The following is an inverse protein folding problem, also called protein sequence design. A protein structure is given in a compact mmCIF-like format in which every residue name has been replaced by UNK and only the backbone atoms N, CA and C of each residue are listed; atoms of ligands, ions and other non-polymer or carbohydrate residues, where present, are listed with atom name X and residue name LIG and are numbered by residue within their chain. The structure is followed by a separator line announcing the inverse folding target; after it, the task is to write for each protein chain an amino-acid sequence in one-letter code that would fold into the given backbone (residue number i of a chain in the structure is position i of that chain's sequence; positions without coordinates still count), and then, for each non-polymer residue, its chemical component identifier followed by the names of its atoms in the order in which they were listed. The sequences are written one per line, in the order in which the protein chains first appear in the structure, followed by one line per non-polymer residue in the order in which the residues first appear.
data_IF_996108266367
#
_entry.id   IF_996108266367
#
_cell.length_a   1.000
_cell.length_b   1.000
_cell.length_c   1.000
_cell.angle_alpha   90.00
_cell.angle_beta   90.00
_cell.angle_gamma   90.00
#
_symmetry.space_group_name_H-M   'P 1'
#
loop_
_entity.id
_entity.type
_entity.pdbx_description
1 polymer ?
#
# COMPACT_ATOMS: atom_id res chain seq x y z
N UNK A 1 -10.81 -52.20 6.77
CA UNK A 1 -10.13 -52.29 6.06
C UNK A 1 -10.64 -51.92 4.41
N UNK A 2 -9.96 -51.14 3.73
CA UNK A 2 -9.64 -50.44 2.82
C UNK A 2 -9.73 -51.32 1.58
N UNK A 3 -10.70 -51.75 1.17
CA UNK A 3 -10.36 -52.73 -0.52
C UNK A 3 -9.19 -52.54 -1.56
N UNK A 4 -8.32 -52.74 -1.87
CA UNK A 4 -7.16 -52.39 -2.69
C UNK A 4 -8.12 -51.99 -3.91
N UNK A 5 -9.37 -52.48 -4.37
CA UNK A 5 -9.88 -51.75 -5.57
C UNK A 5 -9.84 -49.83 -5.35
N UNK A 6 -10.40 -49.55 -4.05
CA UNK A 6 -10.71 -48.18 -4.10
C UNK A 6 -9.28 -47.35 -3.68
N UNK A 7 -8.17 -47.47 -3.22
CA UNK A 7 -6.99 -47.01 -3.19
C UNK A 7 -6.22 -46.74 -4.55
N UNK A 8 -6.63 -48.10 -5.55
CA UNK A 8 -6.08 -48.06 -6.94
C UNK A 8 -7.14 -46.89 -7.40
N UNK A 9 -8.30 -46.95 -7.36
CA UNK A 9 -8.80 -46.33 -8.20
C UNK A 9 -8.89 -44.94 -8.13
N UNK A 10 -8.77 -44.43 -6.28
CA UNK A 10 -8.00 -42.87 -5.95
C UNK A 10 -6.60 -42.10 -5.99
N UNK A 11 -5.82 -43.50 -6.62
CA UNK A 11 -4.33 -43.24 -6.67
C UNK A 11 -4.37 -43.08 -8.13
N UNK A 12 -5.19 -43.64 -9.18
CA UNK A 12 -5.44 -43.07 -10.61
C UNK A 12 -6.32 -41.76 -11.12
N UNK A 13 -7.51 -41.44 -10.06
CA UNK A 13 -7.53 -39.91 -10.25
C UNK A 13 -6.92 -38.91 -9.75
N UNK A 14 -5.65 -39.20 -8.51
CA UNK A 14 -4.68 -38.51 -8.11
C UNK A 14 -4.08 -38.54 -9.04
N UNK A 15 -3.31 -38.83 -10.00
CA UNK A 15 -2.53 -39.14 -11.28
C UNK A 15 -3.40 -38.31 -12.53
N UNK A 16 -4.35 -38.55 -12.69
CA UNK A 16 -5.12 -37.55 -13.63
C UNK A 16 -5.08 -35.71 -13.01
N UNK A 17 -5.49 -35.49 -11.66
CA UNK A 17 -5.51 -34.39 -11.72
C UNK A 17 -4.31 -33.76 -11.43
N UNK A 18 -3.33 -34.47 -11.08
CA UNK A 18 -1.74 -33.27 -10.65
C UNK A 18 -1.43 -33.26 -12.21
N UNK A 19 -0.41 -32.00 -12.08
CA UNK A 19 0.22 -31.12 -13.05
C UNK A 19 1.49 -31.46 -13.01
N UNK A 20 1.94 -32.80 -13.85
CA UNK A 20 3.22 -33.52 -13.42
C UNK A 20 4.49 -32.23 -14.40
N UNK A 21 4.57 -31.10 -14.71
CA UNK A 21 4.82 -30.16 -14.61
C UNK A 21 5.69 -29.53 -13.78
N UNK A 22 4.83 -29.12 -12.74
CA UNK A 22 4.65 -28.57 -11.50
C UNK A 22 5.29 -29.44 -10.30
N UNK A 23 4.99 -30.72 -10.75
CA UNK A 23 5.65 -31.87 -9.82
C UNK A 23 6.77 -32.06 -9.98
N UNK A 24 7.58 -31.91 -11.36
CA UNK A 24 8.73 -32.11 -11.47
C UNK A 24 9.88 -30.95 -10.95
N UNK A 25 9.31 -29.69 -11.18
CA UNK A 25 9.69 -28.42 -10.91
C UNK A 25 10.22 -28.32 -8.95
N UNK A 26 8.92 -29.47 -8.35
CA UNK A 26 8.31 -29.35 -6.91
C UNK A 26 9.75 -30.41 -6.42
N UNK A 27 9.85 -31.43 -7.16
CA UNK A 27 10.66 -32.66 -6.70
C UNK A 27 12.21 -31.93 -6.78
N UNK A 28 12.71 -31.12 -7.85
CA UNK A 28 13.92 -30.41 -7.99
C UNK A 28 14.08 -29.90 -6.94
N UNK A 29 13.51 -29.60 -5.84
CA UNK A 29 13.20 -28.18 -4.73
C UNK A 29 13.22 -29.28 -3.61
N UNK A 30 12.20 -29.51 -3.29
CA UNK A 30 12.34 -30.67 -2.23
C UNK A 30 11.74 -32.05 -2.02
N UNK A 31 12.07 -32.74 -1.13
CA UNK A 31 11.83 -34.18 -1.24
C UNK A 31 10.46 -34.46 -0.74
N UNK A 32 10.13 -35.23 -2.01
CA UNK A 32 8.70 -35.17 -1.75
C UNK A 32 8.05 -36.42 -0.85
N UNK A 33 8.70 -37.59 -0.79
CA UNK A 33 8.91 -38.51 0.33
C UNK A 33 9.15 -37.86 1.64
N UNK A 34 10.07 -37.00 2.03
CA UNK A 34 9.88 -36.73 3.56
C UNK A 34 9.22 -35.33 3.68
N UNK A 35 8.56 -34.96 2.76
CA UNK A 35 7.34 -34.07 2.85
C UNK A 35 5.82 -34.76 3.46
N UNK A 36 6.00 -35.93 2.25
CA UNK A 36 4.45 -36.85 2.64
C UNK A 36 4.59 -37.57 4.04
N UNK A 37 5.68 -37.71 4.69
CA UNK A 37 5.92 -38.28 5.83
C UNK A 37 5.71 -36.96 7.20
N UNK A 38 6.40 -36.17 6.37
CA UNK A 38 6.03 -34.73 7.47
C UNK A 38 4.95 -34.39 7.84
N UNK A 39 4.15 -34.13 6.70
CA UNK A 39 2.69 -34.08 6.84
C UNK A 39 1.75 -34.55 7.41
N UNK A 40 2.16 -36.58 6.86
CA UNK A 40 1.08 -37.50 8.28
C UNK A 40 1.88 -37.38 9.33
N UNK A 41 2.71 -36.73 9.85
CA UNK A 41 2.47 -36.88 11.04
C UNK A 41 2.19 -35.67 11.63
N UNK A 42 1.71 -34.91 11.49
CA UNK A 42 1.02 -33.29 11.69
C UNK A 42 -0.62 -33.22 11.47
N UNK A 43 -0.93 -32.92 12.91
CA UNK A 43 -2.41 -33.24 12.71
C UNK A 43 -3.39 -32.12 12.09
N UNK A 44 -4.70 -32.42 12.07
CA UNK A 44 -5.52 -31.53 11.70
C UNK A 44 -5.59 -30.21 11.78
N UNK A 45 -5.07 -29.20 12.72
CA UNK A 45 -5.22 -28.21 13.24
C UNK A 45 -4.24 -27.48 12.76
N UNK A 46 -2.99 -27.99 12.66
CA UNK A 46 -1.57 -27.89 12.46
C UNK A 46 -1.71 -27.95 10.71
N UNK A 47 -2.22 -28.63 10.20
CA UNK A 47 -2.31 -28.94 8.60
C UNK A 47 -2.72 -27.82 8.21
N UNK A 48 -4.48 -26.94 8.91
CA UNK A 48 -4.65 -26.47 8.50
C UNK A 48 -4.43 -24.92 8.92
N UNK A 49 -3.77 -24.78 10.21
CA UNK A 49 -3.02 -23.30 10.14
C UNK A 49 -1.86 -23.49 9.01
N UNK A 50 -1.07 -24.14 8.71
CA UNK A 50 -0.42 -24.29 7.85
C UNK A 50 -0.48 -24.03 6.20
N UNK A 51 -1.69 -24.67 6.00
CA UNK A 51 -2.33 -23.47 5.00
C UNK A 51 -2.79 -22.28 4.72
N UNK A 52 -2.95 -21.90 6.18
CA UNK A 52 -3.41 -20.69 6.47
C UNK A 52 -2.55 -19.57 5.81
N UNK A 53 -1.58 -20.08 6.26
CA UNK A 53 0.04 -19.45 6.57
C UNK A 53 0.61 -19.35 5.26
N UNK A 54 0.48 -20.76 4.71
CA UNK A 54 1.14 -21.00 3.10
C UNK A 54 0.75 -20.51 1.96
N UNK A 55 -0.95 -20.23 1.90
CA UNK A 55 -2.01 -19.68 0.64
C UNK A 55 -3.13 -19.48 1.18
N UNK A 56 -3.74 -19.95 2.00
CA UNK A 56 -5.39 -20.19 2.41
C UNK A 56 -6.03 -18.79 2.83
N UNK A 57 -4.72 -17.45 3.08
CA UNK A 57 -5.08 -15.99 3.40
C UNK A 57 -4.82 -15.13 1.52
N UNK A 58 -5.80 -15.77 0.52
CA UNK A 58 -5.58 -14.42 0.00
C UNK A 58 -5.90 -13.30 0.54
N UNK A 59 -4.65 -12.68 0.91
CA UNK A 59 -4.33 -11.42 1.78
C UNK A 59 -4.09 -10.66 0.08
N UNK A 60 -4.81 -9.82 -0.06
CA UNK A 60 -5.32 -8.90 -0.74
C UNK A 60 -4.39 -7.80 0.78
N UNK A 61 -3.66 -7.40 0.68
CA UNK A 61 -3.23 -5.99 1.09
C UNK A 61 -4.84 -5.37 1.61
N UNK A 62 -5.62 -5.08 2.84
CA UNK A 62 -6.26 -4.35 2.60
C UNK A 62 -5.82 -2.82 2.54
N UNK A 63 -6.25 -2.36 1.38
CA UNK A 63 -5.72 -0.58 1.22
C UNK A 63 -6.90 0.24 2.21
N UNK A 64 -5.96 0.48 3.09
CA UNK A 64 -6.54 1.54 4.04
C UNK A 64 -7.08 2.88 3.10
N UNK A 65 -8.17 3.25 4.00
CA UNK A 65 -8.91 4.37 3.38
C UNK A 65 -7.35 5.62 3.13
N UNK A 66 -7.77 6.56 2.32
CA UNK A 66 -7.20 7.70 2.40
C UNK A 66 -6.95 8.31 3.54
N UNK A 67 -6.27 8.96 4.41
CA UNK A 67 -5.67 9.65 5.28
C UNK A 67 -6.77 11.02 5.21
N UNK A 68 -7.72 11.44 5.20
CA UNK A 68 -8.54 12.82 5.63
C UNK A 68 -8.10 13.55 6.96
N UNK A 69 -7.02 14.60 6.55
CA UNK A 69 -6.26 15.70 7.30
C UNK A 69 -7.73 17.07 8.10
N UNK A 70 -8.98 16.50 6.83
CA UNK A 70 -9.46 17.65 7.34
C UNK A 70 -10.98 17.27 8.03
N UNK A 71 -10.76 17.13 9.24
CA UNK A 71 -11.90 15.78 9.98
C UNK A 71 -12.90 16.67 10.19
N UNK A 72 -13.17 18.28 10.06
CA UNK A 72 -14.11 19.07 10.03
C UNK A 72 -14.90 20.02 9.24
N UNK A 73 -13.85 18.98 7.71
CA UNK A 73 -14.07 19.72 6.48
C UNK A 73 -14.38 21.40 6.26
N UNK A 74 -13.31 21.72 6.67
CA UNK A 74 -13.36 23.34 7.47
C UNK A 74 -13.26 23.83 5.63
N UNK A 75 -11.92 22.96 5.16
CA UNK A 75 -12.02 23.87 4.02
C UNK A 75 -13.76 23.88 2.63
N UNK A 76 -14.61 22.88 2.98
CA UNK A 76 -15.92 23.20 2.52
C UNK A 76 -16.99 23.54 2.91
N UNK A 77 -16.93 23.47 4.14
CA UNK A 77 -17.55 24.37 4.80
C UNK A 77 -17.77 25.92 5.60
N UNK A 78 -16.26 25.84 5.54
CA UNK A 78 -15.56 27.35 6.62
C UNK A 78 -15.29 28.80 5.43
N UNK A 79 -15.20 27.92 4.07
CA UNK A 79 -13.96 28.78 3.28
C UNK A 79 -15.08 29.11 1.92
N UNK A 80 -15.13 30.21 1.78
CA UNK A 80 -15.96 31.13 0.79
C UNK A 80 -14.88 30.44 -0.91
N UNK A 81 -15.70 29.92 -1.95
CA UNK A 81 -15.19 29.27 -3.01
C UNK A 81 -13.50 29.90 -3.45
N UNK A 82 -13.61 31.02 -3.36
CA UNK A 82 -12.22 31.92 -3.85
C UNK A 82 -11.10 31.92 -2.76
N UNK A 83 -11.60 31.84 -1.70
CA UNK A 83 -10.53 31.41 -0.75
C UNK A 83 -10.07 29.86 -0.44
N UNK A 84 -11.17 29.00 -1.11
CA UNK A 84 -10.26 27.76 -1.42
C UNK A 84 -9.76 27.60 -2.65
N UNK A 85 -10.18 27.90 -3.35
CA UNK A 85 -9.00 28.05 -4.80
C UNK A 85 -8.01 28.70 -4.63
N UNK A 86 -7.44 29.54 -3.50
CA UNK A 86 -6.50 30.63 -2.99
C UNK A 86 -5.71 28.93 -2.15
N UNK A 87 -6.41 28.62 -0.93
CA UNK A 87 -6.07 27.36 -0.40
C UNK A 87 -5.52 26.35 -1.44
N UNK A 88 -6.04 25.56 -2.38
CA UNK A 88 -5.32 24.61 -3.28
C UNK A 88 -4.26 25.24 -3.88
N UNK A 89 -4.27 26.08 -4.07
CA UNK A 89 -3.26 26.80 -5.12
C UNK A 89 -2.24 27.15 -4.13
N UNK A 90 -1.93 27.33 -2.96
CA UNK A 90 -0.78 27.32 -1.82
C UNK A 90 -0.38 25.59 -2.38
N UNK A 91 -1.45 24.75 -1.63
CA UNK A 91 -1.15 23.37 -1.52
C UNK A 91 -0.30 22.76 -2.62
N UNK A 92 -0.92 23.00 -3.58
CA UNK A 92 -0.11 22.43 -5.21
C UNK A 92 1.38 23.10 -5.31
N UNK A 93 1.31 24.46 -4.85
CA UNK A 93 2.72 24.80 -4.81
C UNK A 93 3.83 24.39 -3.60
N UNK A 94 2.98 24.11 -2.30
CA UNK A 94 4.21 23.34 -1.28
C UNK A 94 4.23 22.07 -2.21
N UNK A 95 3.51 21.53 -2.38
CA UNK A 95 3.78 20.24 -3.18
C UNK A 95 4.96 19.77 -3.91
N UNK A 96 4.88 21.38 -4.91
CA UNK A 96 5.52 21.03 -6.34
C UNK A 96 6.83 21.56 -5.71
N UNK A 97 6.93 22.96 -5.29
CA UNK A 97 8.27 23.33 -5.43
C UNK A 97 9.02 23.20 -3.77
N UNK A 98 8.40 22.72 -2.78
CA UNK A 98 9.01 22.96 -1.37
C UNK A 98 9.24 21.59 -1.13
N UNK A 99 8.15 20.81 -1.19
CA UNK A 99 8.76 19.25 -0.84
C UNK A 99 9.44 18.46 -1.29
N UNK A 100 10.21 18.89 -2.38
CA UNK A 100 11.43 18.11 -2.79
C UNK A 100 12.55 18.69 -1.78
N UNK A 101 12.41 19.51 -1.67
CA UNK A 101 13.87 20.36 -0.83
C UNK A 101 14.01 20.79 0.74
N UNK A 102 12.48 20.76 1.16
CA UNK A 102 12.52 21.05 2.40
C UNK A 102 13.34 20.04 3.38
N UNK A 103 13.16 18.49 3.33
CA UNK A 103 14.50 18.15 4.26
C UNK A 103 15.76 18.34 3.92
N UNK A 104 16.44 18.76 2.94
CA UNK A 104 17.54 18.80 2.73
C UNK A 104 17.82 20.47 3.39
N UNK A 105 17.05 21.48 3.55
CA UNK A 105 17.28 22.88 4.28
C UNK A 105 16.75 22.87 5.71
N UNK A 106 16.06 21.97 6.42
CA UNK A 106 15.71 21.42 7.27
C UNK A 106 17.35 20.66 7.98
N UNK A 107 17.78 19.79 7.40
CA UNK A 107 18.81 19.20 8.10
C UNK A 107 19.93 19.97 8.37
N UNK A 108 20.10 21.28 7.34
CA UNK A 108 21.16 22.11 7.26
C UNK A 108 21.17 23.12 8.31
N UNK A 109 19.75 23.53 8.70
CA UNK A 109 19.26 24.71 9.31
C UNK A 109 19.72 26.24 8.61
N UNK A 110 19.25 25.97 7.15
CA UNK A 110 19.51 26.72 6.24
C UNK A 110 18.23 27.37 5.80
N UNK A 111 18.33 28.70 5.27
CA UNK A 111 17.38 29.37 4.23
C UNK A 111 17.07 28.73 3.21
N UNK A 112 15.90 28.66 2.07
CA UNK A 112 15.74 28.36 1.15
C UNK A 112 15.44 29.31 -0.29
N UNK A 113 16.36 30.53 -0.11
CA UNK A 113 16.01 32.21 -0.81
C UNK A 113 15.62 31.53 -1.94
N UNK A 114 15.94 30.95 -2.76
CA UNK A 114 15.12 30.00 -3.98
C UNK A 114 13.65 30.56 -4.20
N UNK A 115 12.89 30.00 -3.00
CA UNK A 115 11.42 30.06 -3.00
C UNK A 115 10.86 31.67 -2.68
N UNK A 116 11.96 32.32 -2.46
CA UNK A 116 11.36 33.95 -2.16
C UNK A 116 10.56 34.26 -3.16
N UNK A 117 11.34 34.31 -4.78
CA UNK A 117 10.40 34.91 -6.07
C UNK A 117 9.48 34.28 -6.14
N UNK A 118 9.15 33.12 -5.98
CA UNK A 118 7.97 31.97 -6.78
C UNK A 118 6.79 32.25 -5.59
N UNK A 119 7.33 32.34 -4.01
CA UNK A 119 6.14 32.25 -3.17
C UNK A 119 5.59 34.15 -3.54
N UNK A 120 6.44 35.12 -3.86
CA UNK A 120 6.06 35.99 -4.30
C UNK A 120 4.98 36.18 -5.48
N UNK A 121 5.63 35.10 -6.88
CA UNK A 121 4.64 35.15 -7.62
C UNK A 121 2.79 34.65 -7.40
N UNK A 122 2.91 33.97 -6.56
CA UNK A 122 1.52 33.32 -5.71
C UNK A 122 0.78 34.52 -5.14
N UNK A 123 1.33 35.62 -4.78
CA UNK A 123 0.71 37.11 -4.45
C UNK A 123 -0.14 36.90 -3.13
N UNK A 124 0.24 35.82 -1.98
CA UNK A 124 -0.38 35.68 -0.57
C UNK A 124 -0.11 36.63 0.14
N UNK A 125 1.07 37.46 0.81
CA UNK A 125 1.76 38.12 1.46
C UNK A 125 0.56 39.72 1.52
N UNK A 126 0.42 39.82 2.78
CA UNK A 126 -0.70 40.69 3.03
C UNK A 126 -2.33 40.97 2.92
N UNK A 127 -2.67 39.82 2.58
CA UNK A 127 -3.94 39.47 2.37
C UNK A 127 -5.13 40.29 3.60
N UNK A 128 -4.89 40.38 4.71
CA UNK A 128 -5.30 41.58 5.36
C UNK A 128 -5.08 42.86 5.03
N UNK A 129 -4.57 43.47 4.58
CA UNK A 129 -4.07 44.60 3.89
C UNK A 129 -5.09 45.66 2.70
N UNK A 130 -5.73 46.57 2.66
CA UNK A 130 -5.93 47.01 1.62
C UNK A 130 -5.32 48.42 1.18
N UNK A 131 -4.89 48.11 -0.33
CA UNK A 131 -4.10 49.41 -0.93
C UNK A 131 -2.69 48.72 -1.02
N UNK A 132 -1.19 49.42 -1.31
CA UNK A 132 -0.09 49.30 -0.90
C UNK A 132 0.32 48.02 -1.92
N UNK A 133 -0.45 47.92 -3.08
CA UNK A 133 -0.24 46.24 -4.15
C UNK A 133 -0.41 45.12 -3.68
N UNK A 134 -1.22 45.27 -2.50
CA UNK A 134 -1.68 43.91 -1.21
C UNK A 134 -2.93 43.14 -1.85
N UNK A 135 -2.59 42.12 -1.78
CA UNK A 135 -3.81 40.94 -2.60
C UNK A 135 -5.26 41.12 -1.95
N UNK A 136 -5.58 41.75 -0.92
CA UNK A 136 -7.04 41.44 -0.09
C UNK A 136 -7.03 43.36 1.08
#
# INVERSE_FOLDING_TARGET
MANIFSSLKNAYNLFKTIDFAKLDALSKKVDLPKMVETISNLDDKQISGMMKMMGGGSGKKKELPPIEGDFYHLGDEALKDEDRALQLKVRAFLEKEVKPIVNHYWNKAEFPFEIIPKLAELNICGLTYKGYGCPG
#
